data_IF_846541098984
#
_entry.id   IF_846541098984
#
_cell.length_a   1.000
_cell.length_b   1.000
_cell.length_c   1.000
_cell.angle_alpha   90.00
_cell.angle_beta   90.00
_cell.angle_gamma   90.00
#
_symmetry.space_group_name_H-M   'P 1'
#
loop_
_entity.id
_entity.type
_entity.pdbx_description
1 polymer ?
#
# COMPACT_ATOMS: atom_id res chain seq x y z
N UNK A 1 25.12 11.74 24.44
CA UNK A 1 24.54 10.88 25.69
C UNK A 1 23.70 11.68 26.19
N UNK A 2 22.47 10.89 26.40
CA UNK A 2 21.36 11.93 27.15
C UNK A 2 21.53 11.68 28.16
N UNK A 3 21.89 12.38 29.32
CA UNK A 3 22.08 12.87 30.88
C UNK A 3 20.51 12.41 31.32
N UNK A 4 20.36 11.41 31.67
CA UNK A 4 19.56 10.80 32.53
C UNK A 4 19.42 11.97 34.16
N UNK A 5 18.32 12.91 34.52
CA UNK A 5 18.25 13.09 35.84
C UNK A 5 16.52 12.78 35.78
N UNK A 6 16.21 12.41 36.69
CA UNK A 6 15.10 11.62 37.21
C UNK A 6 14.32 10.13 36.69
N UNK A 7 15.06 9.74 35.91
CA UNK A 7 14.83 7.96 35.73
C UNK A 7 13.85 8.17 34.54
N UNK A 8 13.70 9.16 34.08
CA UNK A 8 12.79 9.27 32.37
C UNK A 8 13.53 10.05 31.27
N UNK A 9 13.65 8.90 30.93
CA UNK A 9 14.61 9.02 29.30
C UNK A 9 13.41 10.67 28.49
N UNK A 10 14.27 11.65 28.28
CA UNK A 10 14.05 12.67 27.51
C UNK A 10 13.60 12.38 26.19
N UNK A 11 12.35 12.31 25.73
CA UNK A 11 12.57 12.75 23.90
C UNK A 11 13.63 13.53 23.83
N UNK A 12 14.37 13.03 22.84
CA UNK A 12 14.75 13.49 21.58
C UNK A 12 14.36 14.18 20.23
N UNK A 13 13.99 15.05 19.94
CA UNK A 13 13.20 15.30 18.84
C UNK A 13 14.20 14.89 17.38
N UNK A 14 15.59 14.90 17.46
CA UNK A 14 16.24 14.64 16.86
C UNK A 14 16.33 13.57 16.56
N UNK A 15 15.96 12.63 17.14
CA UNK A 15 15.81 10.93 17.10
C UNK A 15 14.19 10.78 16.10
N UNK A 16 14.78 9.21 15.69
CA UNK A 16 13.75 8.78 14.58
C UNK A 16 12.60 8.20 15.96
N UNK A 17 11.37 8.50 15.59
CA UNK A 17 10.27 8.20 15.70
C UNK A 17 9.60 7.16 16.15
N UNK A 18 9.37 6.14 16.86
CA UNK A 18 9.25 4.26 17.03
C UNK A 18 7.79 4.57 17.62
N UNK A 19 6.61 3.90 16.16
CA UNK A 19 5.33 3.93 16.86
C UNK A 19 5.16 2.46 17.41
N UNK A 20 5.13 2.37 19.13
CA UNK A 20 5.03 1.43 19.62
C UNK A 20 3.48 0.91 19.65
N UNK A 21 2.72 -0.28 19.50
CA UNK A 21 1.57 -0.52 19.59
C UNK A 21 1.20 -1.93 20.58
N UNK A 22 0.47 -0.90 21.62
CA UNK A 22 0.09 -1.99 22.49
C UNK A 22 -1.48 -2.18 22.12
N UNK A 23 -1.54 -3.43 22.59
CA UNK A 23 -2.90 -4.42 22.28
C UNK A 23 -3.00 -5.16 23.71
N UNK A 24 -3.97 -5.14 24.08
CA UNK A 24 -3.99 -6.18 25.02
C UNK A 24 -5.68 -6.90 25.14
N UNK A 25 -5.18 -8.19 25.02
CA UNK A 25 -6.24 -9.26 24.74
C UNK A 25 -6.55 -10.18 25.69
N UNK A 26 -7.74 -10.38 26.20
CA UNK A 26 -8.20 -11.31 27.88
C UNK A 26 -6.80 -11.11 28.41
N UNK A 27 -6.09 -12.12 28.94
CA UNK A 27 -5.21 -11.46 30.43
C UNK A 27 -3.84 -11.40 29.61
N UNK A 28 -3.71 -11.26 27.79
CA UNK A 28 -2.33 -11.19 27.16
C UNK A 28 -1.82 -9.47 26.99
N UNK A 29 -0.73 -9.14 27.42
CA UNK A 29 0.07 -7.67 26.72
C UNK A 29 0.68 -7.81 25.43
N UNK A 30 0.50 -7.41 24.20
CA UNK A 30 1.14 -7.62 23.04
C UNK A 30 1.90 -6.39 22.93
N UNK A 31 2.93 -6.00 22.89
CA UNK A 31 4.11 -4.63 22.49
C UNK A 31 4.43 -5.29 21.15
N UNK A 32 3.85 -4.12 19.83
CA UNK A 32 4.47 -4.60 18.53
C UNK A 32 4.87 -3.13 18.27
N UNK A 33 6.22 -3.19 17.42
CA UNK A 33 6.49 -2.10 16.85
C UNK A 33 5.82 -1.99 15.09
N UNK A 34 5.31 -0.73 14.86
CA UNK A 34 4.99 -0.58 13.57
C UNK A 34 6.45 -0.21 12.66
N UNK A 35 6.57 -1.24 11.61
CA UNK A 35 7.38 -1.26 10.71
C UNK A 35 7.02 -0.38 9.23
N UNK A 36 5.62 -0.93 9.53
CA UNK A 36 5.14 -0.38 7.39
C UNK A 36 5.06 1.23 7.91
N UNK A 37 4.97 2.18 9.03
CA UNK A 37 4.23 3.54 9.17
C UNK A 37 2.81 3.86 8.86
N UNK A 38 2.73 4.29 7.48
CA UNK A 38 1.40 4.51 7.26
C UNK A 38 0.81 2.90 7.08
N UNK A 39 -0.84 3.05 6.94
CA UNK A 39 -1.18 1.99 6.29
C UNK A 39 -1.07 0.90 5.15
N UNK A 40 -0.74 -0.22 5.29
CA UNK A 40 -0.53 -0.71 3.76
C UNK A 40 -1.64 -0.14 2.60
N UNK A 41 -2.87 -0.40 2.50
CA UNK A 41 -3.53 0.22 1.66
C UNK A 41 -3.51 1.03 0.73
N UNK A 42 -2.65 2.45 1.69
CA UNK A 42 -2.05 3.69 1.15
C UNK A 42 -1.06 2.95 0.22
N UNK A 43 -0.98 2.84 -1.19
CA UNK A 43 -0.61 2.26 -2.11
C UNK A 43 1.21 3.76 -2.83
N UNK A 44 0.15 4.79 -2.74
CA UNK A 44 0.75 5.75 -3.38
C UNK A 44 0.46 6.22 -4.40
N UNK A 45 -0.41 5.55 -5.19
CA UNK A 45 -1.07 5.82 -6.54
C UNK A 45 -2.27 6.92 -6.02
N UNK A 46 -3.39 7.31 -5.68
CA UNK A 46 -4.56 7.35 -4.97
C UNK A 46 -4.11 9.05 -4.46
N UNK A 47 -4.47 10.11 -5.60
CA UNK A 47 -4.12 11.08 -5.32
C UNK A 47 -5.18 12.00 -4.49
N UNK A 48 -6.48 11.60 -4.95
CA UNK A 48 -8.08 11.74 -5.00
C UNK A 48 -8.71 10.48 -4.36
N UNK A 49 -9.72 11.17 -3.49
CA UNK A 49 -11.04 10.07 -3.56
C UNK A 49 -12.09 10.82 -3.65
N UNK A 50 -12.83 9.78 -4.26
CA UNK A 50 -14.41 10.17 -4.13
C UNK A 50 -14.68 9.82 -2.99
N UNK A 51 -16.63 10.24 -2.50
CA UNK A 51 -16.93 10.07 -1.48
C UNK A 51 -16.58 9.21 -0.26
N UNK A 52 -16.66 7.64 -1.05
CA UNK A 52 -16.77 6.43 -0.15
C UNK A 52 -15.79 5.69 -1.31
N UNK A 53 -14.28 5.86 -1.31
CA UNK A 53 -13.58 4.85 -1.87
C UNK A 53 -13.43 3.43 -1.12
N UNK A 54 -13.51 2.03 -1.74
CA UNK A 54 -12.94 0.97 -1.47
C UNK A 54 -11.58 1.19 -0.89
N UNK A 55 -10.97 0.70 0.37
CA UNK A 55 -9.91 0.58 0.30
C UNK A 55 -9.26 -0.48 -0.35
N UNK A 56 -7.98 0.04 -0.75
CA UNK A 56 -6.86 -1.13 -2.09
C UNK A 56 -6.73 -2.41 -1.32
N UNK A 57 -6.44 -2.71 -0.27
CA UNK A 57 -6.58 -3.91 0.31
C UNK A 57 -7.37 -4.61 -0.41
N UNK A 58 -8.98 -4.09 0.39
CA UNK A 58 -10.33 -4.91 0.09
C UNK A 58 -10.21 -4.95 -1.36
N UNK A 59 -10.12 -3.81 -2.50
CA UNK A 59 -10.35 -3.96 -3.44
C UNK A 59 -9.32 -5.24 -4.57
N UNK A 60 -8.07 -5.49 -3.93
CA UNK A 60 -7.23 -6.57 -4.19
C UNK A 60 -7.93 -7.98 -3.61
N UNK A 61 -8.62 -7.92 -2.95
CA UNK A 61 -8.73 -9.51 -2.06
C UNK A 61 -9.87 -9.55 -3.11
N UNK A 62 -10.83 -8.36 -3.40
CA UNK A 62 -12.31 -9.08 -4.04
C UNK A 62 -11.90 -9.36 -5.55
N UNK A 63 -10.35 -8.59 -6.06
CA UNK A 63 -10.06 -9.14 -7.54
C UNK A 63 -9.84 -10.95 -7.23
N UNK A 64 -9.12 -10.94 -6.30
CA UNK A 64 -7.98 -12.90 -6.17
C UNK A 64 -9.66 -13.06 -6.03
N UNK A 65 -10.65 -12.92 -5.11
CA UNK A 65 -11.97 -13.88 -4.23
C UNK A 65 -12.74 -13.92 -6.33
N UNK A 66 -12.82 -13.02 -6.75
CA UNK A 66 -13.99 -13.59 -8.24
C UNK A 66 -12.65 -14.39 -9.05
N UNK A 67 -11.66 -14.87 -8.72
CA UNK A 67 -11.25 -15.83 -9.76
C UNK A 67 -10.47 -15.32 -11.02
N UNK A 68 -10.29 -14.31 -11.51
CA UNK A 68 -10.08 -13.68 -12.49
C UNK A 68 -9.10 -14.15 -12.78
N UNK A 69 -9.13 -14.77 -14.35
CA UNK A 69 -7.70 -15.63 -14.38
C UNK A 69 -7.49 -14.61 -15.91
N UNK A 70 -5.88 -13.98 -15.71
CA UNK A 70 -5.35 -12.96 -15.96
C UNK A 70 -5.53 -12.84 -18.17
N UNK A 71 -5.76 -14.01 -18.58
CA UNK A 71 -6.14 -14.25 -19.81
C UNK A 71 -7.85 -13.51 -20.19
N UNK A 72 -8.36 -13.77 -19.42
CA UNK A 72 -9.69 -13.02 -19.35
C UNK A 72 -9.69 -11.34 -19.24
N UNK A 73 -10.95 -10.75 -19.88
CA UNK A 73 -11.19 -9.36 -19.57
C UNK A 73 -11.88 -9.66 -18.42
N UNK A 74 -11.83 -8.26 -17.65
CA UNK A 74 -11.96 -8.11 -16.55
C UNK A 74 -12.86 -7.00 -16.52
N UNK A 75 -14.02 -6.47 -16.50
CA UNK A 75 -15.04 -5.37 -16.50
C UNK A 75 -15.05 -4.66 -15.06
N UNK A 76 -15.48 -3.16 -14.57
CA UNK A 76 -15.67 -2.63 -13.74
C UNK A 76 -16.89 -1.30 -14.25
N UNK A 77 -17.92 -1.99 -14.13
CA UNK A 77 -18.89 -0.69 -15.17
C UNK A 77 -19.37 0.06 -14.20
N UNK A 78 -18.92 0.28 -12.83
CA UNK A 78 -18.97 1.45 -11.67
C UNK A 78 -17.97 1.89 -10.77
N UNK A 79 -16.87 2.01 -11.48
CA UNK A 79 -15.64 1.84 -11.14
C UNK A 79 -15.24 3.29 -10.25
N UNK A 80 -16.14 3.73 -10.41
CA UNK A 80 -15.64 5.76 -9.28
C UNK A 80 -14.54 5.97 -9.65
N UNK A 81 -13.61 6.23 -8.41
CA UNK A 81 -12.00 6.04 -8.39
C UNK A 81 -11.38 5.09 -9.21
N UNK A 82 -11.65 4.28 -9.17
CA UNK A 82 -11.01 3.34 -10.50
C UNK A 82 -10.11 2.36 -9.39
N UNK A 83 -10.23 2.08 -8.21
CA UNK A 83 -9.67 1.02 -7.16
C UNK A 83 -9.39 0.14 -7.74
N UNK A 84 -10.81 -0.59 -8.40
CA UNK A 84 -10.85 -2.32 -8.02
C UNK A 84 -9.78 -2.28 -9.64
N UNK A 85 -10.16 -1.66 -10.44
CA UNK A 85 -9.56 -1.71 -11.63
C UNK A 85 -7.78 -1.78 -11.52
N UNK A 86 -7.20 -1.00 -10.90
CA UNK A 86 -6.13 -0.26 -10.60
C UNK A 86 -5.83 -1.93 -9.71
N UNK A 87 -6.31 -2.26 -8.64
CA UNK A 87 -5.89 -3.50 -8.09
C UNK A 87 -5.41 -4.46 -9.23
N UNK A 88 -6.70 -4.67 -9.80
CA UNK A 88 -6.41 -5.91 -11.23
C UNK A 88 -5.60 -5.44 -11.73
N UNK A 89 -4.93 -4.53 -12.31
CA UNK A 89 -3.88 -4.03 -13.26
C UNK A 89 -2.31 -4.52 -12.37
N UNK A 90 -2.43 -4.02 -11.23
CA UNK A 90 -1.52 -4.48 -10.25
C UNK A 90 -0.83 -5.66 -10.28
N UNK A 91 -2.27 -6.56 -9.71
CA UNK A 91 -2.18 -8.17 -9.82
C UNK A 91 -1.68 -8.68 -11.18
N UNK A 92 -2.08 -8.36 -12.09
CA UNK A 92 -1.77 -9.09 -13.27
C UNK A 92 -0.84 -8.46 -13.82
N UNK A 93 0.44 -7.31 -13.34
CA UNK A 93 1.30 -7.08 -13.55
C UNK A 93 1.98 -7.77 -12.80
N UNK A 94 2.01 -8.96 -11.68
CA UNK A 94 2.60 -9.08 -10.53
C UNK A 94 3.64 -7.59 -9.90
N UNK A 95 2.92 -6.49 -10.03
CA UNK A 95 3.96 -5.55 -9.89
C UNK A 95 3.80 -4.90 -7.78
N UNK A 96 4.71 -5.45 -7.12
CA UNK A 96 4.06 -5.46 -5.96
C UNK A 96 4.03 -4.46 -5.06
N UNK A 97 2.64 -4.13 -4.17
CA UNK A 97 2.47 -2.46 -3.71
C UNK A 97 3.06 -1.97 -3.04
N UNK A 98 4.33 -2.38 -2.33
CA UNK A 98 5.09 -1.93 -1.87
C UNK A 98 6.51 -0.96 -2.88
N UNK A 99 6.06 -0.96 -3.66
CA UNK A 99 7.49 -0.40 -4.79
C UNK A 99 7.38 1.01 -4.78
N UNK A 100 6.22 1.60 -4.55
CA UNK A 100 6.22 3.18 -4.35
C UNK A 100 6.26 4.07 -3.71
N UNK A 101 6.39 3.42 -2.27
CA UNK A 101 5.87 3.57 -0.98
C UNK A 101 7.12 3.33 -0.23
N UNK A 102 7.67 4.14 0.68
CA UNK A 102 8.08 4.27 1.64
C UNK A 102 8.02 3.35 3.22
N UNK A 103 8.54 2.51 3.98
CA UNK A 103 8.10 1.71 5.00
C UNK A 103 8.65 2.81 6.09
N UNK A 104 8.18 2.63 7.32
CA UNK A 104 9.09 3.15 8.77
C UNK A 104 10.49 2.33 8.84
N UNK A 105 10.18 1.05 8.64
CA UNK A 105 12.13 0.66 9.04
C UNK A 105 12.74 1.10 7.97
N UNK A 106 12.82 1.87 6.57
CA UNK A 106 13.86 2.00 5.74
C UNK A 106 14.55 3.13 6.46
N UNK A 107 14.10 3.52 7.44
CA UNK A 107 14.77 5.37 7.98
C UNK A 107 15.75 4.85 9.18
N UNK A 108 15.33 3.34 9.75
CA UNK A 108 15.94 2.98 10.75
C UNK A 108 16.90 1.62 10.85
N UNK A 109 18.12 1.91 11.38
CA UNK A 109 19.09 1.01 11.51
C UNK A 109 18.45 -0.52 12.14
N UNK A 110 17.15 -0.98 11.94
CA UNK A 110 16.64 -2.30 11.56
C UNK A 110 16.63 -2.77 10.70
N UNK A 111 16.98 -2.23 9.84
CA UNK A 111 17.29 -3.33 8.27
C UNK A 111 18.51 -2.66 8.01
N UNK A 112 19.18 -3.41 6.95
CA UNK A 112 19.96 -2.74 5.61
C UNK A 112 19.39 -2.25 4.81
N UNK A 113 19.61 -0.92 4.32
CA UNK A 113 18.95 -0.18 3.12
C UNK A 113 18.84 -1.57 1.68
N UNK A 114 20.38 -1.40 1.70
CA UNK A 114 21.10 -2.67 0.18
C UNK A 114 20.10 -3.96 0.63
N UNK A 115 19.75 -4.15 1.75
CA UNK A 115 18.39 -5.44 1.56
C UNK A 115 17.44 -4.98 0.78
N UNK A 116 16.88 -3.66 1.03
CA UNK A 116 15.63 -3.66 0.59
C UNK A 116 15.30 -2.66 -0.77
N UNK A 117 16.07 -2.13 -0.98
CA UNK A 117 16.82 -2.12 -2.59
C UNK A 117 17.09 -3.53 -3.43
N UNK A 118 17.74 -3.98 -2.86
CA UNK A 118 17.46 -5.37 -3.74
C UNK A 118 16.39 -6.47 -3.90
N UNK A 119 15.32 -6.24 -2.36
CA UNK A 119 14.14 -6.89 -3.01
C UNK A 119 13.48 -6.17 -3.51
N UNK A 120 13.34 -4.61 -3.98
CA UNK A 120 12.47 -4.05 -4.72
C UNK A 120 12.70 -4.16 -6.18
N UNK A 121 14.27 -4.16 -6.15
CA UNK A 121 14.60 -4.63 -7.45
C UNK A 121 14.19 -6.39 -7.70
N UNK A 122 14.21 -6.94 -7.38
CA UNK A 122 14.07 -8.65 -7.53
C UNK A 122 12.20 -8.52 -7.81
N UNK A 123 11.72 -7.77 -6.79
CA UNK A 123 9.95 -7.48 -7.69
C UNK A 123 9.78 -6.91 -8.91
N UNK A 124 10.73 -6.04 -9.19
CA UNK A 124 11.01 -4.92 -10.53
C UNK A 124 10.78 -6.34 -11.81
N UNK A 125 11.59 -6.87 -11.40
CA UNK A 125 12.15 -8.18 -12.25
C UNK A 125 10.82 -8.84 -12.51
N UNK A 126 10.26 -9.31 -11.43
CA UNK A 126 9.20 -10.03 -11.43
C UNK A 126 7.89 -9.37 -12.27
N UNK A 127 7.91 -8.33 -12.53
CA UNK A 127 6.61 -7.96 -13.44
C UNK A 127 6.41 -8.57 -14.59
N UNK A 128 4.85 -8.75 -14.65
CA UNK A 128 4.90 -9.94 -15.83
C UNK A 128 4.50 -8.52 -17.06
N UNK A 129 5.16 -8.67 -18.25
CA UNK A 129 5.34 -7.99 -19.42
C UNK A 129 3.82 -7.73 -20.32
N UNK A 130 3.17 -9.29 -20.11
CA UNK A 130 2.57 -10.07 -21.39
C UNK A 130 0.82 -8.76 -21.36
N UNK A 131 0.18 -9.20 -22.24
CA UNK A 131 -1.05 -8.28 -22.36
C UNK A 131 -2.01 -8.87 -21.65
N UNK A 132 -3.12 -8.04 -21.28
CA UNK A 132 -4.02 -8.14 -19.71
C UNK A 132 -5.28 -6.64 -20.14
N UNK A 133 -6.33 -7.50 -20.38
CA UNK A 133 -7.32 -6.27 -20.52
C UNK A 133 -8.56 -6.46 -19.59
N UNK A 134 -8.17 -4.75 -19.19
CA UNK A 134 -8.88 -4.54 -17.88
C UNK A 134 -10.48 -3.15 -18.63
N UNK A 135 -11.29 -3.13 -18.03
CA UNK A 135 -12.33 -1.89 -18.28
C UNK A 135 -12.97 -1.74 -17.24
N UNK A 136 -13.37 -0.37 -17.02
CA UNK A 136 -14.10 0.38 -16.45
C UNK A 136 -14.41 1.91 -16.61
N UNK A 137 -15.84 1.50 -16.20
CA UNK A 137 -16.83 2.94 -16.35
C UNK A 137 -17.57 3.20 -15.21
N UNK A 138 -18.11 4.04 -15.59
CA UNK A 138 -18.76 5.20 -14.68
C UNK A 138 -20.07 6.19 -15.10
N UNK A 139 -20.70 6.25 -14.44
CA UNK A 139 -21.99 7.25 -15.05
C UNK A 139 -21.00 8.67 -14.82
N UNK A 140 -20.46 8.78 -13.81
CA UNK A 140 -19.71 9.85 -13.53
C UNK A 140 -18.89 10.72 -14.54
N UNK A 141 -18.42 11.36 -14.85
CA UNK A 141 -17.31 11.88 -15.56
C UNK A 141 -16.32 12.19 -14.92
N UNK A 142 -16.28 12.92 -13.59
CA UNK A 142 -15.36 13.93 -13.01
C UNK A 142 -14.55 12.37 -12.01
N UNK A 143 -15.50 11.25 -11.65
CA UNK A 143 -15.09 9.97 -11.47
C UNK A 143 -14.56 9.28 -12.26
N UNK A 144 -14.62 9.19 -13.34
CA UNK A 144 -13.83 8.88 -14.84
C UNK A 144 -12.20 9.76 -14.60
N UNK A 145 -12.43 10.68 -14.21
CA UNK A 145 -10.82 11.72 -15.01
C UNK A 145 -10.50 11.60 -13.35
N UNK A 146 -11.04 10.98 -12.35
CA UNK A 146 -10.27 10.87 -11.38
C UNK A 146 -9.34 9.47 -11.66
N UNK A 147 -10.45 8.65 -11.66
CA UNK A 147 -9.23 7.19 -12.04
C UNK A 147 -8.76 6.92 -13.16
N UNK A 148 -8.40 7.77 -14.19
CA UNK A 148 -7.69 7.69 -15.12
C UNK A 148 -6.33 8.57 -14.54
N UNK A 149 -6.50 9.86 -13.47
CA UNK A 149 -4.93 10.35 -12.92
C UNK A 149 -4.68 8.96 -11.95
N UNK A 150 -5.52 8.76 -10.80
CA UNK A 150 -5.24 7.37 -10.02
C UNK A 150 -4.35 6.40 -10.80
N UNK A 151 -5.03 6.12 -12.00
CA UNK A 151 -4.23 4.39 -12.81
C UNK A 151 -2.95 5.43 -13.54
N UNK A 152 -2.51 6.63 -13.62
CA UNK A 152 -1.18 7.14 -14.31
C UNK A 152 0.06 7.10 -12.89
N UNK A 153 -0.54 7.31 -11.83
CA UNK A 153 -0.04 6.84 -10.98
C UNK A 153 0.32 5.46 -9.59
N UNK A 154 -0.42 4.61 -10.72
CA UNK A 154 -0.18 3.25 -10.29
C UNK A 154 1.20 2.62 -10.54
#
# INVERSE_FOLDING_TARGET
MCGKKDGFVREDDALQKFEIMLLIMEEQLFIMLNTSGDALHKRGYRIEAGEAPIKENLGSALVRLSRWRYEENLYDPFCGSGTLAIEAVLMAKNRAPGLERHFAFERRSVADRSFLEEEKEKARQQEYKGTYQIYASDKDPEMIAMAKRNATNA
#
